data_IF_740175644243
#
_entry.id   IF_740175644243
#
_cell.length_a   1.000
_cell.length_b   1.000
_cell.length_c   1.000
_cell.angle_alpha   90.00
_cell.angle_beta   90.00
_cell.angle_gamma   90.00
#
_symmetry.space_group_name_H-M   'P 1'
#
loop_
_entity.id
_entity.type
_entity.pdbx_description
1 polymer ?
#
# COMPACT_ATOMS: atom_id res chain seq x y z
N UNK A 1 -5.21 -22.29 -28.63
CA UNK A 1 -5.64 -21.94 -27.92
C UNK A 1 -5.72 -21.54 -27.60
N UNK A 2 -5.69 -21.60 -28.08
CA UNK A 2 -6.25 -21.12 -27.93
C UNK A 2 -5.85 -21.18 -27.34
N UNK A 3 -5.38 -21.33 -27.54
CA UNK A 3 -5.98 -20.67 -26.80
C UNK A 3 -5.00 -20.85 -26.54
N UNK A 4 -5.80 -20.44 -26.59
CA UNK A 4 -5.17 -20.16 -26.90
C UNK A 4 -4.52 -19.30 -26.44
N UNK A 5 -4.41 -19.66 -26.94
CA UNK A 5 -3.97 -18.82 -26.78
C UNK A 5 -3.37 -18.98 -27.57
N UNK A 6 -3.04 -18.24 -27.41
CA UNK A 6 -2.17 -17.52 -27.59
C UNK A 6 -1.62 -17.57 -27.18
N UNK A 7 -1.23 -17.40 -26.97
CA UNK A 7 -0.74 -16.59 -26.97
C UNK A 7 -0.09 -16.39 -27.53
N UNK A 8 0.32 -15.85 -28.33
CA UNK A 8 0.40 -15.45 -29.12
C UNK A 8 0.02 -14.87 -29.60
N UNK A 9 -0.18 -15.18 -29.49
CA UNK A 9 -0.57 -13.81 -29.85
C UNK A 9 -0.49 -13.36 -29.37
N UNK A 10 0.10 -13.95 -29.44
CA UNK A 10 0.53 -13.08 -28.75
C UNK A 10 1.13 -12.31 -28.33
N UNK A 11 2.10 -12.42 -28.93
CA UNK A 11 3.02 -11.20 -29.03
C UNK A 11 2.07 -10.23 -28.73
N UNK A 12 1.61 -10.07 -28.68
CA UNK A 12 0.53 -8.94 -28.18
C UNK A 12 0.21 -8.92 -27.02
N UNK A 13 0.90 -10.20 -26.98
CA UNK A 13 1.19 -9.96 -24.57
C UNK A 13 1.98 -9.34 -24.72
N UNK A 14 2.90 -8.89 -25.41
CA UNK A 14 3.71 -7.75 -24.69
C UNK A 14 3.70 -6.42 -24.71
N UNK A 15 2.39 -6.28 -25.25
CA UNK A 15 1.95 -5.12 -25.70
C UNK A 15 0.82 -4.96 -24.40
N UNK A 16 0.46 -6.07 -23.62
CA UNK A 16 0.26 -5.94 -22.47
C UNK A 16 0.56 -6.45 -21.24
N UNK A 17 1.92 -5.46 -21.27
CA UNK A 17 2.93 -5.61 -20.23
C UNK A 17 2.10 -5.90 -18.88
N UNK A 18 2.67 -6.63 -18.25
CA UNK A 18 2.06 -6.68 -16.25
C UNK A 18 3.66 -5.17 -16.01
N UNK A 19 2.81 -4.59 -15.60
CA UNK A 19 3.70 -3.35 -15.05
C UNK A 19 4.21 -3.72 -13.48
N UNK A 20 5.47 -3.05 -13.51
CA UNK A 20 6.16 -3.55 -12.05
C UNK A 20 5.26 -3.41 -10.94
N UNK A 21 4.95 -4.03 -10.04
CA UNK A 21 4.25 -3.52 -8.24
C UNK A 21 5.21 -3.25 -7.59
N UNK A 22 5.04 -1.82 -7.04
CA UNK A 22 5.83 -1.21 -6.05
C UNK A 22 6.28 -2.37 -4.88
N UNK A 23 7.20 -2.74 -4.60
CA UNK A 23 7.34 -3.57 -3.75
C UNK A 23 7.46 -3.80 -2.10
N UNK A 24 7.31 -1.78 -1.83
CA UNK A 24 6.86 -1.52 -0.99
C UNK A 24 5.25 -1.84 -0.40
N UNK A 25 4.57 -1.28 -1.56
CA UNK A 25 3.41 -1.52 -1.22
C UNK A 25 2.84 -2.75 -1.85
N UNK A 26 3.76 -3.63 -2.54
CA UNK A 26 3.18 -5.32 -2.78
C UNK A 26 3.34 -6.29 -1.04
N UNK A 27 2.43 -5.97 -0.40
CA UNK A 27 2.15 -6.40 0.76
C UNK A 27 1.05 -6.13 1.25
N UNK A 28 0.23 -7.43 1.55
CA UNK A 28 -1.04 -7.16 2.20
C UNK A 28 -1.09 -6.33 3.32
N UNK A 29 -1.10 -6.41 4.44
CA UNK A 29 -0.52 -5.30 5.74
C UNK A 29 -0.37 -3.74 5.30
N UNK A 30 0.88 -3.96 4.55
CA UNK A 30 1.12 -2.58 4.23
C UNK A 30 0.08 -1.94 3.57
N UNK A 31 -0.24 -2.62 1.97
CA UNK A 31 -1.22 -2.01 1.33
C UNK A 31 -2.52 -1.88 2.18
N UNK A 32 -3.08 -2.52 3.24
CA UNK A 32 -4.45 -1.89 3.83
C UNK A 32 -3.91 -1.25 4.61
N UNK A 33 -2.57 -0.92 5.26
CA UNK A 33 -2.42 0.63 5.96
C UNK A 33 -2.57 1.82 5.14
N UNK A 34 -2.02 1.50 4.08
CA UNK A 34 -2.33 2.48 3.03
C UNK A 34 -3.39 3.05 2.75
N UNK A 35 -4.11 2.25 2.02
CA UNK A 35 -5.31 2.05 1.92
C UNK A 35 -6.62 2.76 3.08
N UNK A 36 -6.42 2.64 4.37
CA UNK A 36 -6.76 2.88 5.22
C UNK A 36 -6.82 4.64 5.47
N UNK A 37 -5.04 4.90 5.32
CA UNK A 37 -4.57 6.22 5.27
C UNK A 37 -5.12 7.27 3.34
N UNK A 38 -5.36 6.62 2.53
CA UNK A 38 -6.09 7.05 1.54
C UNK A 38 -7.04 7.99 1.55
N UNK A 39 -8.19 7.00 2.41
CA UNK A 39 -9.32 7.62 2.91
C UNK A 39 -9.15 8.43 4.19
N UNK A 40 -8.33 8.15 5.18
CA UNK A 40 -8.43 8.89 5.90
C UNK A 40 -7.22 10.01 6.42
N UNK A 41 -6.75 9.89 5.57
CA UNK A 41 -5.21 11.23 5.48
C UNK A 41 -4.54 10.50 6.83
N UNK A 42 -5.06 10.72 8.14
CA UNK A 42 -3.99 10.03 9.00
C UNK A 42 -4.87 9.31 10.06
N UNK A 43 -3.88 8.59 10.65
CA UNK A 43 -4.74 7.67 11.70
C UNK A 43 -3.78 7.45 12.42
N UNK A 44 -4.38 7.00 14.10
CA UNK A 44 -3.69 6.39 14.97
C UNK A 44 -3.21 5.10 14.97
N UNK A 45 -2.34 4.70 15.56
CA UNK A 45 -1.56 3.63 15.56
C UNK A 45 -2.67 2.30 16.14
N UNK A 46 -3.34 2.35 17.04
CA UNK A 46 -4.62 1.79 17.48
C UNK A 46 -6.05 1.35 16.73
N UNK A 47 -5.80 2.31 15.79
CA UNK A 47 -7.09 2.56 14.55
C UNK A 47 -6.64 1.40 13.85
N UNK A 48 -5.52 1.77 13.32
CA UNK A 48 -4.60 0.87 11.91
C UNK A 48 -4.54 -0.40 12.59
N UNK A 49 -3.92 -0.71 13.61
CA UNK A 49 -3.64 -2.31 14.82
C UNK A 49 -5.59 -2.98 14.66
N UNK A 50 -6.25 -2.43 14.88
CA UNK A 50 -7.31 -2.59 14.94
C UNK A 50 -8.14 -3.36 13.85
N UNK A 51 -8.38 -2.22 12.75
CA UNK A 51 -8.73 -2.50 11.45
C UNK A 51 -8.20 -3.78 10.57
N UNK A 52 -6.65 -3.77 10.65
CA UNK A 52 -5.99 -4.62 9.75
C UNK A 52 -6.04 -5.97 10.86
N UNK A 53 -6.16 -5.80 12.04
CA UNK A 53 -6.01 -7.07 12.69
C UNK A 53 -4.50 -7.46 13.32
N UNK A 54 -3.41 -6.68 13.09
CA UNK A 54 -2.29 -7.10 13.06
C UNK A 54 -1.67 -6.65 14.52
N UNK A 55 -0.63 -7.83 14.64
CA UNK A 55 -0.07 -7.66 16.24
C UNK A 55 0.51 -6.28 16.25
N UNK A 56 0.92 -5.76 17.45
CA UNK A 56 1.99 -4.26 17.65
C UNK A 56 2.61 -4.44 16.95
N UNK A 57 3.66 -5.44 17.16
CA UNK A 57 4.95 -5.90 16.53
C UNK A 57 5.27 -6.02 15.29
N UNK A 58 4.21 -7.11 14.60
CA UNK A 58 4.62 -6.37 13.23
C UNK A 58 4.01 -5.42 12.29
N UNK A 59 3.02 -5.00 13.12
CA UNK A 59 2.33 -3.49 12.80
C UNK A 59 3.32 -2.25 12.74
N UNK A 60 4.39 -2.66 13.83
CA UNK A 60 5.34 -1.58 14.07
C UNK A 60 6.45 -1.39 12.81
N UNK A 61 6.61 -2.43 12.72
CA UNK A 61 7.54 -3.03 11.66
C UNK A 61 7.27 -2.48 10.21
N UNK A 62 6.01 -3.01 9.46
CA UNK A 62 5.54 -2.36 8.41
C UNK A 62 5.35 -1.13 8.34
N UNK A 63 5.23 -0.42 9.72
CA UNK A 63 5.24 1.02 9.43
C UNK A 63 6.15 2.08 9.59
N UNK A 64 7.29 1.36 9.64
CA UNK A 64 8.54 1.48 9.74
C UNK A 64 8.82 1.39 8.55
N UNK A 65 8.97 0.58 7.58
CA UNK A 65 8.89 0.40 6.10
C UNK A 65 8.47 1.30 5.33
N UNK A 66 7.03 1.29 5.81
CA UNK A 66 6.55 2.68 4.94
C UNK A 66 7.38 4.52 5.17
N UNK A 67 7.25 4.25 6.29
CA UNK A 67 7.91 5.71 6.65
C UNK A 67 9.46 5.55 6.20
N UNK A 68 10.22 4.74 6.14
CA UNK A 68 11.60 4.61 5.13
C UNK A 68 11.07 4.76 3.77
N UNK A 69 10.20 4.78 2.64
CA UNK A 69 10.12 4.71 1.96
C UNK A 69 9.51 6.22 1.54
N UNK A 70 9.57 7.06 2.87
CA UNK A 70 8.30 7.93 2.26
C UNK A 70 7.08 8.39 2.36
N UNK A 71 6.61 7.83 2.63
CA UNK A 71 5.16 7.14 2.27
C UNK A 71 4.34 7.83 3.14
N UNK A 72 5.09 7.64 4.37
CA UNK A 72 4.28 8.19 5.45
C UNK A 72 4.66 8.44 6.68
N UNK A 73 4.20 9.59 7.51
CA UNK A 73 5.26 10.15 8.79
C UNK A 73 4.64 9.80 9.78
N UNK A 74 5.38 9.84 10.79
CA UNK A 74 4.58 8.98 12.62
C UNK A 74 4.78 10.49 13.26
N UNK A 75 3.69 10.88 13.68
CA UNK A 75 3.74 11.62 14.74
C UNK A 75 3.40 10.82 15.84
N UNK A 76 4.49 11.53 17.19
CA UNK A 76 4.11 11.05 18.44
C UNK A 76 3.68 12.07 19.00
N UNK A 77 3.14 11.91 20.30
CA UNK A 77 2.39 12.81 20.54
C UNK A 77 1.26 12.50 21.55
N UNK A 78 0.68 13.43 22.72
CA UNK A 78 -0.07 13.34 24.16
C UNK A 78 -1.50 13.66 23.72
N UNK A 79 -2.02 12.62 24.12
CA UNK A 79 -3.63 13.50 24.04
C UNK A 79 -3.80 13.04 25.47
N UNK A 80 -4.37 14.03 26.37
CA UNK A 80 -4.72 13.87 27.69
C UNK A 80 -4.21 12.85 28.61
N UNK A 81 -2.51 13.36 28.82
CA UNK A 81 -1.36 12.93 28.90
C UNK A 81 -1.50 11.30 28.55
N UNK A 82 -2.11 10.76 27.60
CA UNK A 82 -2.06 9.75 26.59
C UNK A 82 -0.86 9.84 25.69
N UNK A 83 0.06 8.92 25.77
CA UNK A 83 0.95 8.98 23.94
C UNK A 83 0.01 8.38 23.19
N UNK A 84 0.41 9.39 21.89
CA UNK A 84 -0.45 8.73 20.62
C UNK A 84 0.34 8.24 19.53
N UNK A 85 0.64 7.33 18.77
CA UNK A 85 1.29 7.26 17.38
C UNK A 85 -0.04 7.50 16.19
N UNK A 86 0.84 8.71 15.53
CA UNK A 86 -0.17 9.26 14.39
C UNK A 86 0.18 9.19 13.40
N UNK A 87 -0.04 7.66 12.28
CA UNK A 87 0.97 8.05 10.97
C UNK A 87 -0.55 8.69 9.77
N UNK A 88 0.64 9.24 9.32
CA UNK A 88 0.12 10.41 8.19
C UNK A 88 0.55 9.85 6.91
N UNK A 89 -0.40 9.93 5.95
CA UNK A 89 -0.03 9.90 4.58
C UNK A 89 0.80 11.07 3.64
N UNK A 90 1.64 10.42 2.99
CA UNK A 90 2.93 12.06 2.60
C UNK A 90 2.00 12.06 1.43
N UNK A 91 2.79 13.17 0.14
CA UNK A 91 1.92 13.20 -1.44
C UNK A 91 2.70 12.12 -1.75
N UNK A 92 4.27 12.15 -1.23
CA UNK A 92 4.69 10.70 -1.90
C UNK A 92 3.78 9.38 -1.89
N UNK A 93 3.29 9.33 -0.79
CA UNK A 93 2.47 8.04 -0.64
C UNK A 93 1.53 8.03 -1.11
N UNK A 94 0.32 9.48 -1.59
CA UNK A 94 -0.50 9.67 -2.26
C UNK A 94 -0.36 8.70 -3.36
N UNK A 95 0.58 9.55 -4.13
CA UNK A 95 1.12 9.21 -5.60
C UNK A 95 2.07 7.43 -5.78
N UNK A 96 2.52 7.10 -4.62
CA UNK A 96 2.95 5.54 -4.89
C UNK A 96 1.55 4.44 -5.01
N UNK A 97 0.63 4.79 -3.70
CA UNK A 97 -0.69 4.49 -3.93
C UNK A 97 -1.21 4.37 -5.47
N UNK A 98 -1.51 5.46 -5.90
CA UNK A 98 -2.55 5.62 -6.83
C UNK A 98 -1.18 4.24 -8.33
N UNK A 99 -0.10 4.83 -8.04
CA UNK A 99 0.26 4.09 -9.07
C UNK A 99 0.64 2.70 -8.97
N UNK A 100 0.45 2.20 -7.94
CA UNK A 100 0.50 0.78 -7.49
C UNK A 100 -0.93 0.16 -8.17
N UNK A 101 -1.95 1.00 -8.16
CA UNK A 101 -3.27 0.70 -8.00
C UNK A 101 -3.24 0.66 -9.88
N UNK A 102 -2.56 1.46 -10.73
CA UNK A 102 -3.05 1.06 -11.72
C UNK A 102 -2.01 0.27 -12.53
N UNK A 103 -0.96 0.04 -11.77
CA UNK A 103 0.42 -1.19 -12.68
C UNK A 103 -0.65 -2.40 -12.01
N UNK A 104 -1.33 -2.52 -10.66
CA UNK A 104 -2.22 -3.75 -10.85
C UNK A 104 -3.50 -3.96 -12.05
N UNK A 105 -4.19 -2.81 -12.41
CA UNK A 105 -5.17 -3.06 -13.31
C UNK A 105 -4.10 -3.96 -14.07
N UNK A 106 -2.69 -3.70 -14.41
CA UNK A 106 -2.17 -4.09 -16.13
C UNK A 106 -2.67 -5.87 -15.85
N UNK A 107 -2.63 -5.84 -14.27
CA UNK A 107 -3.15 -7.44 -14.15
C UNK A 107 -4.27 -8.02 -14.55
N UNK A 108 -5.53 -7.34 -14.29
CA UNK A 108 -6.50 -7.81 -14.49
C UNK A 108 -7.40 -7.06 -15.61
N UNK A 109 -6.59 -6.35 -16.28
CA UNK A 109 -7.60 -5.55 -17.63
C UNK A 109 -7.02 -6.39 -18.63
N UNK A 110 -7.80 -7.01 -19.12
CA UNK A 110 -6.64 -7.98 -20.13
C UNK A 110 -7.17 -8.21 -21.56
#
# INVERSE_FOLDING_TARGET
MPGKVNFRESQQISIMEFKELDPILHSQLRLAVMALLISAKEAEFTFLKEKTNATSGNLSVQISKLKEAGYIEIIKQFNNNYPQTICKITLGGIAAFENYVKALQSYITL
#
